data_IF_317858851723
#
_entry.id   IF_317858851723
#
_cell.length_a   1.000
_cell.length_b   1.000
_cell.length_c   1.000
_cell.angle_alpha   90.00
_cell.angle_beta   90.00
_cell.angle_gamma   90.00
#
_symmetry.space_group_name_H-M   'P 1'
#
loop_
_entity.id
_entity.type
_entity.pdbx_description
1 polymer ?
#
# COMPACT_ATOMS: atom_id res chain seq x y z
N UNK A 1 -2.43 -74.12 6.43
CA UNK A 1 -2.91 -73.00 6.99
C UNK A 1 -2.37 -71.96 7.10
N UNK A 2 -2.92 -71.12 6.44
CA UNK A 2 -2.10 -70.09 6.10
C UNK A 2 -1.96 -68.88 7.22
N UNK A 3 -0.68 -68.32 7.59
CA UNK A 3 -0.51 -67.86 8.75
C UNK A 3 -1.37 -66.14 8.69
N UNK A 4 -2.49 -65.88 9.55
CA UNK A 4 -2.67 -64.71 9.58
C UNK A 4 -2.01 -63.77 10.69
N UNK A 5 -0.95 -62.72 10.54
CA UNK A 5 -0.65 -62.19 11.62
C UNK A 5 -0.75 -60.78 10.81
N UNK A 6 -1.92 -59.84 10.75
CA UNK A 6 -1.96 -58.25 10.20
C UNK A 6 -1.21 -57.92 11.12
N UNK A 7 -0.13 -56.68 10.45
CA UNK A 7 0.64 -56.17 10.45
C UNK A 7 0.07 -54.65 10.40
N UNK A 8 -0.66 -54.13 11.87
CA UNK A 8 -1.54 -52.99 11.91
C UNK A 8 -0.07 -51.95 12.67
N UNK A 9 0.11 -51.22 11.38
CA UNK A 9 1.36 -50.53 11.54
C UNK A 9 0.52 -49.36 11.96
N UNK A 10 0.35 -48.94 12.83
CA UNK A 10 -0.23 -47.57 13.19
C UNK A 10 0.60 -46.73 12.95
N UNK A 11 -0.07 -45.81 11.78
CA UNK A 11 0.32 -44.84 11.51
C UNK A 11 0.29 -44.01 12.40
N UNK A 12 1.36 -43.46 13.21
CA UNK A 12 2.01 -42.31 13.89
C UNK A 12 2.39 -41.68 13.32
N UNK A 13 1.04 -40.40 12.78
CA UNK A 13 1.20 -39.39 12.47
C UNK A 13 2.06 -38.91 13.16
N UNK A 14 3.15 -38.17 12.36
CA UNK A 14 3.83 -37.63 13.34
C UNK A 14 3.08 -35.83 12.73
N UNK A 15 2.54 -35.39 13.88
CA UNK A 15 2.07 -34.10 13.74
C UNK A 15 3.70 -33.34 13.83
N UNK A 16 4.65 -32.54 12.89
CA UNK A 16 5.10 -31.53 12.95
C UNK A 16 4.76 -30.84 13.37
N UNK A 17 4.30 -30.11 14.58
CA UNK A 17 3.42 -28.58 14.74
C UNK A 17 4.69 -27.42 14.01
N UNK A 18 4.30 -27.40 12.79
CA UNK A 18 4.80 -26.27 12.05
C UNK A 18 5.13 -25.02 13.00
N UNK A 19 6.47 -24.45 13.53
CA UNK A 19 6.63 -23.62 14.16
C UNK A 19 5.80 -22.64 13.61
N UNK A 20 4.78 -22.01 14.46
CA UNK A 20 4.34 -21.05 14.09
C UNK A 20 4.91 -19.86 13.87
N UNK A 21 5.37 -19.66 12.76
CA UNK A 21 6.63 -18.26 12.35
C UNK A 21 5.05 -17.11 12.96
N UNK A 22 5.91 -16.74 13.71
CA UNK A 22 4.78 -15.39 13.97
C UNK A 22 5.51 -14.23 13.17
N UNK A 23 4.68 -14.06 12.00
CA UNK A 23 5.17 -13.32 10.95
C UNK A 23 5.26 -11.70 11.08
N UNK A 24 4.50 -11.69 11.95
CA UNK A 24 4.57 -9.85 13.00
C UNK A 24 4.13 -9.71 11.45
N UNK A 25 4.10 -8.11 10.94
CA UNK A 25 3.61 -6.84 10.36
C UNK A 25 4.01 -7.18 9.13
N UNK A 26 4.82 -8.39 8.80
CA UNK A 26 5.77 -8.06 7.94
C UNK A 26 4.70 -7.87 6.04
N UNK A 27 3.24 -8.86 6.32
CA UNK A 27 2.67 -8.42 4.59
C UNK A 27 2.16 -6.77 4.66
N UNK A 28 2.55 -6.23 5.39
CA UNK A 28 1.61 -4.65 5.60
C UNK A 28 2.69 -3.92 5.51
N UNK A 29 3.78 -3.88 5.74
CA UNK A 29 5.36 -2.48 5.22
C UNK A 29 6.07 -3.19 4.17
N UNK A 30 6.37 -1.98 3.00
CA UNK A 30 7.40 -1.85 2.43
C UNK A 30 8.71 -2.21 2.88
N UNK A 31 9.25 -2.81 2.97
CA UNK A 31 10.72 -2.29 3.57
C UNK A 31 11.36 -1.44 3.00
N UNK A 32 11.17 -0.83 1.62
CA UNK A 32 12.02 0.24 1.46
C UNK A 32 11.19 1.43 1.53
N UNK A 33 10.32 1.79 2.34
CA UNK A 33 9.81 3.26 2.52
C UNK A 33 9.81 3.34 4.44
N UNK A 34 9.78 4.20 4.47
CA UNK A 34 9.25 4.61 5.76
C UNK A 34 8.08 4.64 5.99
N UNK A 35 7.60 3.92 7.37
CA UNK A 35 6.15 3.36 8.07
C UNK A 35 5.72 2.38 6.68
N UNK A 36 6.46 2.24 5.92
CA UNK A 36 5.94 1.10 5.12
C UNK A 36 5.72 1.93 4.01
N UNK A 37 5.43 2.94 3.63
CA UNK A 37 4.07 3.63 2.54
C UNK A 37 4.75 5.14 2.47
N UNK A 38 5.76 5.89 2.90
CA UNK A 38 6.62 6.49 2.71
C UNK A 38 8.09 6.61 1.73
N UNK A 39 7.71 7.37 1.27
CA UNK A 39 9.32 7.69 0.53
C UNK A 39 10.41 9.00 0.98
N UNK A 40 10.86 9.06 1.58
CA UNK A 40 11.55 9.63 2.50
C UNK A 40 12.73 10.15 0.97
N UNK A 41 12.70 11.74 1.21
CA UNK A 41 13.35 12.42 0.74
C UNK A 41 15.35 11.99 1.53
N UNK A 42 15.10 12.43 2.98
CA UNK A 42 16.09 12.66 4.16
C UNK A 42 16.44 11.34 5.07
N UNK A 43 16.86 10.84 5.50
CA UNK A 43 16.56 9.85 6.76
C UNK A 43 15.97 10.58 7.77
N UNK A 44 16.61 11.89 8.00
CA UNK A 44 16.18 12.71 9.31
C UNK A 44 15.08 13.37 9.12
N UNK A 45 13.89 13.44 7.90
CA UNK A 45 12.84 13.74 7.70
C UNK A 45 11.72 13.20 8.53
N UNK A 46 11.09 13.77 9.30
CA UNK A 46 10.21 13.16 10.39
C UNK A 46 8.40 14.17 10.10
N UNK A 47 6.98 13.54 10.75
CA UNK A 47 5.77 13.40 10.70
C UNK A 47 5.70 14.71 10.87
N UNK A 48 5.99 15.95 9.85
CA UNK A 48 4.96 16.79 9.08
C UNK A 48 5.91 18.09 8.71
N UNK A 49 5.79 18.17 7.09
CA UNK A 49 6.39 19.40 6.34
C UNK A 49 6.20 20.40 6.98
N UNK A 50 6.57 20.78 7.71
CA UNK A 50 7.20 22.64 8.16
C UNK A 50 7.43 23.67 7.56
N UNK A 51 7.61 23.56 6.32
CA UNK A 51 8.45 24.44 5.06
C UNK A 51 7.16 24.75 4.27
N UNK A 52 7.00 25.57 4.40
CA UNK A 52 6.08 26.42 3.24
C UNK A 52 6.07 25.95 1.55
N UNK A 53 7.75 25.90 1.65
CA UNK A 53 7.58 25.90 -0.18
C UNK A 53 7.79 23.93 -0.33
N UNK A 54 7.01 23.05 0.62
CA UNK A 54 6.63 21.88 -0.02
C UNK A 54 5.11 21.65 0.13
N UNK A 55 4.61 22.78 0.28
CA UNK A 55 2.68 23.06 0.66
C UNK A 55 2.36 23.25 -0.63
N UNK A 56 1.18 22.46 -1.41
CA UNK A 56 0.81 22.73 -2.60
C UNK A 56 0.42 24.56 -2.84
N UNK A 57 0.84 25.47 -3.32
CA UNK A 57 0.22 26.94 -3.75
C UNK A 57 -1.51 26.68 -3.54
N UNK A 58 -2.09 27.46 -2.71
CA UNK A 58 -3.42 27.64 -2.83
C UNK A 58 -3.97 26.53 -2.46
N UNK A 59 -3.73 24.87 -1.71
CA UNK A 59 -4.50 23.94 -1.61
C UNK A 59 -4.95 23.31 -3.58
N UNK A 60 -4.49 23.49 -4.45
CA UNK A 60 -4.50 22.98 -5.83
C UNK A 60 -3.30 22.00 -5.93
N UNK A 61 -3.93 21.20 -6.35
CA UNK A 61 -3.24 19.90 -6.65
C UNK A 61 -3.44 19.66 -7.77
N UNK A 62 -2.47 19.82 -8.97
CA UNK A 62 -2.28 19.17 -9.87
C UNK A 62 -2.40 17.70 -10.31
N UNK A 63 -3.27 16.88 -10.87
CA UNK A 63 -2.92 15.43 -11.07
C UNK A 63 -3.35 15.01 -12.71
N UNK A 64 -2.25 14.42 -12.68
CA UNK A 64 -2.38 13.14 -13.40
C UNK A 64 -2.87 11.63 -13.74
N UNK A 65 -3.46 11.02 -14.42
CA UNK A 65 -3.92 9.48 -14.32
C UNK A 65 -2.99 8.75 -15.14
N UNK A 66 -1.75 7.44 -14.79
CA UNK A 66 -1.45 6.71 -15.66
C UNK A 66 -2.54 6.05 -16.36
N UNK A 67 -2.46 5.45 -17.38
CA UNK A 67 -3.77 4.59 -18.09
C UNK A 67 -3.74 3.13 -17.67
N UNK A 68 -2.45 2.67 -16.94
CA UNK A 68 -2.23 0.98 -16.16
C UNK A 68 -3.09 1.81 -14.77
N UNK A 69 -3.81 2.82 -14.38
CA UNK A 69 -4.14 2.85 -13.02
C UNK A 69 -5.90 2.29 -13.05
N UNK A 70 -5.93 1.97 -14.51
CA UNK A 70 -7.57 2.04 -14.37
C UNK A 70 -7.83 0.32 -14.34
N UNK A 71 -6.27 -0.31 -14.07
CA UNK A 71 -6.68 -1.92 -13.79
C UNK A 71 -6.77 -2.28 -12.30
N UNK A 72 -5.86 -1.16 -11.68
CA UNK A 72 -5.89 -1.53 -10.25
C UNK A 72 -6.59 -0.58 -8.88
N UNK A 73 -7.13 0.83 -9.70
CA UNK A 73 -8.66 1.38 -8.38
C UNK A 73 -9.66 1.94 -10.09
N UNK A 74 -10.68 1.40 -9.29
CA UNK A 74 -11.60 2.46 -9.94
C UNK A 74 -12.33 3.47 -9.88
N UNK A 75 -12.55 4.12 -10.91
CA UNK A 75 -12.22 5.39 -11.24
C UNK A 75 -13.08 6.10 -10.31
N UNK A 76 -14.42 5.62 -9.40
CA UNK A 76 -14.98 6.35 -8.43
C UNK A 76 -14.79 5.98 -6.92
N UNK A 77 -13.23 5.20 -7.20
CA UNK A 77 -13.06 5.02 -5.72
C UNK A 77 -12.19 6.69 -5.42
N UNK A 78 -11.17 7.00 -6.39
CA UNK A 78 -10.54 8.03 -6.66
C UNK A 78 -11.37 9.17 -6.58
N UNK A 79 -12.38 9.47 -7.51
CA UNK A 79 -13.65 10.30 -7.20
C UNK A 79 -13.89 10.66 -5.96
N UNK A 80 -14.41 9.74 -5.58
CA UNK A 80 -14.66 9.78 -3.84
C UNK A 80 -13.65 10.73 -3.24
N UNK A 81 -12.49 9.99 -3.39
CA UNK A 81 -12.07 10.66 -2.70
C UNK A 81 -11.43 11.79 -2.49
N UNK A 82 -10.98 11.99 -3.71
CA UNK A 82 -11.31 13.95 -3.97
C UNK A 82 -12.39 14.79 -3.56
N UNK A 83 -13.51 14.28 -3.83
CA UNK A 83 -15.05 14.96 -3.06
C UNK A 83 -14.45 15.34 -1.56
N UNK A 84 -14.11 13.63 -1.20
CA UNK A 84 -14.38 14.11 0.28
C UNK A 84 -13.09 15.18 0.76
N UNK A 85 -11.79 15.41 0.23
CA UNK A 85 -10.83 16.41 0.79
C UNK A 85 -11.72 17.73 0.16
N UNK A 86 -12.27 18.04 -0.83
CA UNK A 86 -13.02 19.07 -1.45
C UNK A 86 -14.48 20.11 -0.56
N UNK A 87 -14.81 18.61 0.19
CA UNK A 87 -15.88 18.49 1.23
C UNK A 87 -15.72 19.14 2.70
N UNK A 88 -14.27 18.52 3.28
CA UNK A 88 -13.69 18.79 4.66
C UNK A 88 -12.47 19.40 4.91
N UNK A 89 -12.03 20.24 3.43
CA UNK A 89 -10.69 21.11 3.66
C UNK A 89 -10.71 21.74 2.31
N UNK A 90 -9.88 22.55 2.05
CA UNK A 90 -9.62 23.76 0.82
C UNK A 90 -9.09 23.45 0.25
N UNK A 91 -8.18 21.86 0.12
CA UNK A 91 -7.66 21.25 -0.83
C UNK A 91 -8.48 20.67 -2.25
N UNK A 92 -8.28 21.03 -3.53
CA UNK A 92 -8.95 20.78 -4.48
C UNK A 92 -8.00 19.97 -5.34
N UNK A 93 -7.95 18.82 -6.00
CA UNK A 93 -7.64 18.03 -7.04
C UNK A 93 -8.18 18.63 -8.51
N UNK A 94 -7.22 18.67 -9.79
CA UNK A 94 -7.59 19.62 -10.53
C UNK A 94 -6.97 18.63 -11.96
N UNK A 95 -7.32 17.95 -12.71
CA UNK A 95 -6.94 17.75 -13.74
C UNK A 95 -5.99 18.50 -14.36
N UNK A 96 -4.49 18.13 -14.43
CA UNK A 96 -3.20 18.81 -15.11
C UNK A 96 -3.77 19.39 -16.38
N UNK A 97 -2.74 20.65 -16.33
CA UNK A 97 -2.47 21.24 -17.92
C UNK A 97 -1.24 21.34 -18.58
N UNK A 98 -0.29 22.02 -17.85
CA UNK A 98 1.12 22.31 -18.21
C UNK A 98 1.50 22.65 -16.71
N UNK A 99 1.39 22.66 -15.77
CA UNK A 99 1.78 22.46 -14.47
C UNK A 99 3.18 21.57 -14.10
N UNK A 100 3.93 22.30 -13.72
CA UNK A 100 5.68 21.87 -13.42
C UNK A 100 5.09 20.70 -12.21
N UNK A 101 5.06 20.97 -11.22
CA UNK A 101 4.74 20.41 -10.33
C UNK A 101 3.35 19.56 -9.90
N UNK A 102 3.16 18.70 -9.89
CA UNK A 102 1.53 17.89 -9.80
C UNK A 102 2.19 16.37 -9.37
N UNK A 103 1.18 15.85 -8.96
CA UNK A 103 0.48 14.27 -8.01
C UNK A 103 0.95 13.02 -9.78
N UNK A 104 1.34 12.37 -10.03
CA UNK A 104 1.24 11.37 -11.31
C UNK A 104 0.24 10.10 -10.33
N UNK A 105 -0.80 9.76 -10.73
CA UNK A 105 -1.05 8.37 -9.90
C UNK A 105 -0.86 7.27 -10.32
N UNK A 106 -0.15 6.44 -10.32
CA UNK A 106 -0.04 5.52 -11.27
C UNK A 106 0.18 3.26 -10.54
N UNK A 107 0.14 2.32 -11.16
CA UNK A 107 0.32 1.13 -9.82
C UNK A 107 1.98 1.53 -10.00
N UNK A 108 1.86 1.48 -8.51
CA UNK A 108 2.98 0.75 -7.53
C UNK A 108 3.39 -0.42 -7.05
N UNK A 109 4.53 -0.33 -6.32
CA UNK A 109 4.63 -1.42 -5.60
C UNK A 109 4.59 -1.37 -3.61
N UNK A 110 4.27 0.33 -3.45
CA UNK A 110 4.28 0.58 -2.52
C UNK A 110 3.04 2.04 -2.17
#
# INVERSE_FOLDING_TARGET
MALLVGLFFLCVGSVFADPFTYLGDLPLENPDLFGGDILLQDPEDRNAIVNEFQIWPGGVVPYEEDPGLKKTVMKFILERSFKHYLQHTCIKFVPRTNEKDYIRLFPGQG
#
